data_IF_327460155595
#
_entry.id   IF_327460155595
#
_cell.length_a   1.000
_cell.length_b   1.000
_cell.length_c   1.000
_cell.angle_alpha   90.00
_cell.angle_beta   90.00
_cell.angle_gamma   90.00
#
_symmetry.space_group_name_H-M   'P 1'
#
loop_
_entity.id
_entity.type
_entity.pdbx_description
1 polymer ?
#
# COMPACT_ATOMS: atom_id res chain seq x y z
N UNK A 1 29.96 -4.33 9.51
CA UNK A 1 28.95 -4.73 8.67
C UNK A 1 28.95 -3.86 7.14
N UNK A 2 30.22 -4.80 6.36
CA UNK A 2 30.99 -4.13 5.46
C UNK A 2 30.03 -4.18 4.23
N UNK A 3 29.73 -2.99 3.06
CA UNK A 3 28.63 -3.24 1.98
C UNK A 3 29.55 -4.41 1.15
N UNK A 4 28.70 -4.77 1.17
CA UNK A 4 29.52 -6.46 0.46
C UNK A 4 28.73 -6.23 -1.70
N UNK A 5 29.34 -6.35 -2.66
CA UNK A 5 28.47 -6.57 -3.76
C UNK A 5 27.14 -6.73 -4.07
N UNK A 6 26.11 -7.67 -3.23
CA UNK A 6 24.85 -7.96 -3.53
C UNK A 6 23.94 -6.26 -3.16
N UNK A 7 24.73 -5.46 -1.46
CA UNK A 7 23.93 -4.76 -1.03
C UNK A 7 24.09 -3.13 -2.14
N UNK A 8 24.79 -2.96 -3.00
CA UNK A 8 25.16 -1.89 -3.61
C UNK A 8 24.43 -2.37 -5.30
N UNK A 9 24.03 -4.03 -5.19
CA UNK A 9 23.01 -4.20 -6.22
C UNK A 9 22.04 -4.36 -5.91
N UNK A 10 21.54 -4.52 -4.59
CA UNK A 10 20.14 -4.35 -4.26
C UNK A 10 19.54 -2.95 -3.81
N UNK A 11 20.37 -1.32 -4.02
CA UNK A 11 20.10 -0.31 -3.96
C UNK A 11 19.97 0.29 -5.07
N UNK A 12 20.64 -0.21 -6.44
CA UNK A 12 20.39 -0.08 -7.42
C UNK A 12 19.16 -0.90 -7.87
N UNK A 13 18.53 -1.66 -7.51
CA UNK A 13 17.72 -2.34 -7.92
C UNK A 13 15.84 -1.74 -6.96
N UNK A 14 16.81 -0.99 -6.27
CA UNK A 14 15.68 -0.59 -5.71
C UNK A 14 15.08 1.06 -6.70
N UNK A 15 16.15 1.55 -7.01
CA UNK A 15 16.33 2.99 -7.57
C UNK A 15 15.64 2.77 -8.99
N UNK A 16 16.01 1.70 -9.85
CA UNK A 16 15.56 0.92 -11.06
C UNK A 16 13.90 0.97 -11.34
N UNK A 17 13.47 -0.11 -9.70
CA UNK A 17 12.15 -0.13 -9.36
C UNK A 17 11.70 1.25 -9.04
N UNK A 18 11.91 2.15 -8.73
CA UNK A 18 11.39 3.27 -7.96
C UNK A 18 11.62 4.25 -10.23
N UNK A 19 12.47 4.20 -10.30
CA UNK A 19 12.36 4.72 -11.87
C UNK A 19 11.00 4.30 -12.99
N UNK A 20 10.80 2.83 -12.98
CA UNK A 20 10.05 2.22 -13.38
C UNK A 20 8.48 2.78 -13.15
N UNK A 21 8.06 2.87 -11.74
CA UNK A 21 6.86 2.96 -11.32
C UNK A 21 6.93 4.77 -11.83
N UNK A 22 7.77 5.94 -11.75
CA UNK A 22 7.97 7.39 -12.32
C UNK A 22 7.74 7.34 -14.32
N UNK A 23 7.70 6.03 -14.65
CA UNK A 23 7.67 6.02 -15.82
C UNK A 23 6.16 5.48 -16.10
N UNK A 24 5.21 4.90 -14.94
CA UNK A 24 4.18 3.83 -15.11
C UNK A 24 4.00 2.69 -15.81
N UNK A 25 5.11 2.02 -15.48
CA UNK A 25 5.39 1.31 -16.17
C UNK A 25 5.71 -0.50 -15.68
N UNK A 26 5.26 -0.70 -16.01
CA UNK A 26 5.17 -2.50 -14.82
C UNK A 26 6.15 -2.29 -14.10
N UNK A 27 5.99 -2.94 -12.73
CA UNK A 27 7.47 -3.20 -11.79
C UNK A 27 7.64 -4.32 -11.87
N UNK A 28 6.79 -5.30 -12.46
CA UNK A 28 7.19 -6.71 -11.84
C UNK A 28 8.11 -7.37 -12.42
N UNK A 29 8.40 -6.87 -13.77
CA UNK A 29 9.61 -7.42 -14.61
C UNK A 29 11.05 -6.87 -13.83
N UNK A 30 11.33 -5.67 -13.96
CA UNK A 30 12.41 -5.34 -13.04
C UNK A 30 12.48 -5.93 -11.32
N UNK A 31 11.59 -5.92 -10.87
CA UNK A 31 11.39 -6.84 -9.30
C UNK A 31 12.18 -8.22 -9.10
N UNK A 32 11.52 -9.33 -10.61
CA UNK A 32 11.61 -10.61 -10.71
C UNK A 32 13.22 -10.64 -11.33
N UNK A 33 13.56 -9.57 -11.86
CA UNK A 33 15.10 -9.49 -12.54
C UNK A 33 16.18 -8.93 -11.13
N UNK A 34 15.53 -8.31 -10.55
CA UNK A 34 16.64 -7.67 -9.90
C UNK A 34 16.60 -8.50 -8.41
N UNK A 35 15.71 -9.30 -7.92
CA UNK A 35 15.43 -10.49 -6.91
C UNK A 35 17.01 -11.66 -7.50
N UNK A 36 16.32 -11.93 -8.83
CA UNK A 36 17.48 -12.93 -9.19
C UNK A 36 19.11 -12.38 -8.90
N UNK A 37 19.43 -11.18 -9.21
CA UNK A 37 20.50 -10.94 -9.49
C UNK A 37 21.17 -10.69 -8.01
N UNK A 38 20.37 -10.16 -7.03
CA UNK A 38 21.25 -10.46 -5.83
C UNK A 38 20.78 -11.66 -5.22
N UNK A 39 19.69 -12.41 -5.54
CA UNK A 39 19.64 -13.97 -4.86
C UNK A 39 20.98 -14.64 -5.82
N UNK A 40 21.77 -14.12 -7.16
CA UNK A 40 22.73 -14.93 -7.76
C UNK A 40 24.43 -13.88 -7.15
N UNK A 41 24.49 -13.24 -7.18
CA UNK A 41 25.55 -12.57 -6.17
C UNK A 41 25.65 -12.79 -5.14
N UNK A 42 24.23 -13.13 -4.27
CA UNK A 42 25.07 -13.69 -3.14
C UNK A 42 25.40 -15.49 -2.89
N UNK A 43 24.93 -15.91 -3.38
CA UNK A 43 25.02 -17.61 -3.89
C UNK A 43 25.83 -18.04 -4.60
N UNK A 44 26.28 -17.71 -5.94
CA UNK A 44 26.95 -17.97 -7.18
C UNK A 44 26.59 -19.25 -7.78
N UNK A 45 25.13 -19.53 -7.59
CA UNK A 45 24.75 -20.78 -8.12
C UNK A 45 23.22 -20.12 -8.61
N UNK A 46 23.03 -20.60 -10.15
CA UNK A 46 21.76 -20.29 -10.91
C UNK A 46 20.46 -20.75 -10.50
N UNK A 47 20.57 -22.09 -9.62
CA UNK A 47 19.57 -22.73 -9.28
C UNK A 47 19.42 -22.02 -7.83
N UNK A 48 20.23 -21.64 -6.71
CA UNK A 48 20.15 -21.11 -5.48
C UNK A 48 18.98 -19.18 -5.97
N UNK A 49 19.90 -18.81 -6.93
CA UNK A 49 18.96 -17.70 -7.49
C UNK A 49 17.44 -18.03 -7.95
N UNK A 50 17.35 -18.76 -8.65
CA UNK A 50 16.20 -19.08 -9.29
C UNK A 50 14.88 -19.27 -7.89
N UNK A 51 15.54 -20.40 -7.03
CA UNK A 51 15.16 -20.66 -5.55
C UNK A 51 14.63 -19.17 -5.31
N UNK A 52 15.62 -18.08 -4.92
CA UNK A 52 15.19 -17.16 -4.18
C UNK A 52 14.04 -16.20 -4.79
N UNK A 53 13.82 -16.24 -6.07
CA UNK A 53 12.57 -15.35 -6.63
C UNK A 53 10.67 -16.16 -5.30
N UNK A 54 11.21 -17.09 -5.29
CA UNK A 54 10.11 -17.65 -5.02
C UNK A 54 10.25 -17.74 -3.67
N UNK A 55 11.37 -17.91 -2.76
CA UNK A 55 11.27 -17.76 -1.19
C UNK A 55 11.42 -16.27 -0.94
N UNK A 56 11.46 -15.38 -1.76
CA UNK A 56 11.22 -13.94 -1.08
C UNK A 56 9.67 -13.61 -1.80
N UNK A 57 9.23 -13.98 -2.93
CA UNK A 57 7.77 -14.01 -2.45
C UNK A 57 7.22 -14.55 -1.66
N UNK A 58 7.58 -15.88 -1.03
CA UNK A 58 6.71 -16.20 -0.24
C UNK A 58 6.84 -15.59 0.95
N UNK A 59 8.07 -14.99 1.41
CA UNK A 59 8.59 -14.04 2.49
C UNK A 59 7.51 -12.94 2.28
N UNK A 60 7.57 -12.22 0.94
CA UNK A 60 6.54 -11.46 0.97
C UNK A 60 5.46 -11.36 1.21
N UNK A 61 4.80 -12.34 0.89
CA UNK A 61 3.35 -12.87 0.92
C UNK A 61 3.31 -13.13 2.69
N UNK A 62 3.59 -13.39 3.42
CA UNK A 62 3.82 -14.00 4.77
C UNK A 62 3.81 -12.02 5.65
N UNK A 63 4.93 -11.36 5.52
CA UNK A 63 5.04 -10.31 6.18
C UNK A 63 3.71 -9.00 5.50
N UNK A 64 3.40 -9.36 3.92
CA UNK A 64 1.70 -8.45 3.79
C UNK A 64 0.66 -9.18 4.07
N UNK A 65 0.71 -10.54 4.90
CA UNK A 65 -0.57 -11.71 5.20
C UNK A 65 -0.90 -10.83 6.60
N UNK A 66 -0.14 -10.20 7.29
CA UNK A 66 -0.38 -9.41 8.81
C UNK A 66 -1.45 -8.35 8.29
N UNK A 67 -0.99 -7.61 7.06
CA UNK A 67 -1.58 -6.08 6.81
C UNK A 67 -3.17 -6.23 6.29
N UNK A 68 -2.79 -7.64 5.04
CA UNK A 68 -4.47 -7.86 4.63
C UNK A 68 -5.24 -8.34 6.12
N UNK A 69 -5.06 -9.26 6.63
CA UNK A 69 -5.82 -9.46 8.00
C UNK A 69 -6.53 -8.23 8.66
N UNK A 70 -5.52 -7.17 8.99
CA UNK A 70 -6.07 -6.19 9.61
C UNK A 70 -7.08 -5.09 8.83
N UNK A 71 -6.54 -5.08 7.23
CA UNK A 71 -7.21 -4.45 6.30
C UNK A 71 -8.78 -5.16 6.22
N UNK A 72 -9.15 -6.50 6.21
CA UNK A 72 -10.21 -6.66 6.24
C UNK A 72 -10.74 -7.02 7.31
N UNK A 73 -10.30 -6.68 8.68
CA UNK A 73 -11.24 -6.89 9.68
C UNK A 73 -12.11 -5.44 9.51
N UNK A 74 -10.75 -4.29 9.56
CA UNK A 74 -11.62 -2.93 9.07
C UNK A 74 -12.60 -3.12 8.03
N UNK A 75 -12.36 -2.81 6.81
CA UNK A 75 -13.34 -3.46 6.18
C UNK A 75 -15.03 -4.20 6.57
N UNK A 76 -14.72 -5.16 7.44
CA UNK A 76 -15.94 -5.64 7.96
C UNK A 76 -16.19 -4.81 9.01
N UNK A 77 -15.49 -4.21 9.47
CA UNK A 77 -16.28 -2.78 10.52
C UNK A 77 -16.98 -2.24 9.95
N UNK A 78 -16.45 -1.34 9.17
CA UNK A 78 -17.07 -0.50 8.02
C UNK A 78 -18.30 -0.59 7.33
N UNK A 79 -18.46 -1.99 6.86
CA UNK A 79 -19.74 -2.42 6.13
C UNK A 79 -20.46 -2.58 7.18
N UNK A 80 -20.15 -2.80 8.86
CA UNK A 80 -21.14 -3.01 9.79
C UNK A 80 -21.39 -1.90 10.27
N UNK A 81 -20.93 -0.89 10.29
CA UNK A 81 -21.15 0.51 10.65
C UNK A 81 -21.91 1.14 9.31
N UNK A 82 -21.76 1.50 8.37
CA UNK A 82 -22.53 1.58 7.36
C UNK A 82 -24.03 0.95 6.99
N UNK A 83 -23.53 -0.44 7.55
CA UNK A 83 -25.46 -0.89 7.65
C UNK A 83 -26.23 -0.70 8.98
N UNK A 84 -25.56 0.32 9.94
CA UNK A 84 -26.40 0.68 11.32
C UNK A 84 -26.45 2.29 10.40
N UNK A 85 -25.98 2.75 9.89
CA UNK A 85 -26.86 3.92 9.16
C UNK A 85 -25.27 5.04 10.18
N UNK A 86 -24.45 4.38 10.40
CA UNK A 86 -23.63 5.42 11.36
C UNK A 86 -23.06 6.43 10.54
N UNK A 87 -22.12 6.47 8.94
CA UNK A 87 -21.73 6.95 8.22
C UNK A 87 -23.27 8.20 7.97
N UNK A 88 -23.83 7.90 7.93
CA UNK A 88 -25.03 9.40 7.73
C UNK A 88 -25.13 9.90 8.98
N UNK A 89 -25.04 9.24 9.73
CA UNK A 89 -25.68 9.76 11.85
C UNK A 89 -24.19 10.54 11.73
N UNK A 90 -22.76 10.55 11.24
CA UNK A 90 -21.88 11.19 11.42
C UNK A 90 -21.79 12.57 10.48
N UNK A 91 -22.33 12.41 9.31
CA UNK A 91 -22.43 13.90 8.76
C UNK A 91 -23.82 14.80 9.14
N UNK A 92 -24.30 14.23 9.54
CA UNK A 92 -26.19 15.14 9.76
C UNK A 92 -25.72 16.49 11.03
N UNK A 93 -24.95 16.26 11.74
CA UNK A 93 -24.57 17.14 12.74
C UNK A 93 -23.98 18.72 12.05
N UNK A 94 -23.14 18.36 11.07
CA UNK A 94 -22.53 19.04 10.10
C UNK A 94 -23.19 19.63 9.21
N UNK A 95 -23.98 19.10 8.40
CA UNK A 95 -25.45 20.03 7.69
C UNK A 95 -25.66 21.28 8.35
N UNK A 96 -25.83 21.16 9.42
CA UNK A 96 -26.69 23.16 10.17
C UNK A 96 -25.46 24.11 9.54
N UNK A 97 -24.16 23.62 9.79
CA UNK A 97 -22.93 25.09 9.52
C UNK A 97 -23.21 24.66 7.57
N UNK A 98 -23.57 23.99 6.72
CA UNK A 98 -23.44 24.08 5.40
C UNK A 98 -24.67 24.88 5.01
N UNK A 99 -24.77 26.59 4.95
CA UNK A 99 -25.72 27.74 4.58
C UNK A 99 -25.15 28.23 3.26
N UNK A 100 -23.70 27.94 2.44
CA UNK A 100 -23.69 28.36 1.60
C UNK A 100 -22.88 27.02 1.07
N UNK A 101 -22.74 27.61 -0.55
CA UNK A 101 -22.29 26.14 -1.64
C UNK A 101 -20.51 26.22 -1.54
N UNK A 102 -19.51 27.32 -1.29
CA UNK A 102 -18.03 27.27 -0.80
C UNK A 102 -18.05 27.29 0.41
N UNK A 103 -18.68 27.29 1.58
CA UNK A 103 -18.74 26.82 2.70
C UNK A 103 -18.74 25.36 3.01
N UNK A 104 -19.72 24.67 2.22
CA UNK A 104 -20.04 22.97 2.21
C UNK A 104 -19.12 23.05 1.26
N UNK A 105 -18.28 22.77 0.66
CA UNK A 105 -17.28 22.37 0.00
C UNK A 105 -15.91 22.16 0.50
N UNK A 106 -15.91 23.81 1.33
CA UNK A 106 -14.49 23.42 2.75
C UNK A 106 -15.03 22.27 3.51
N UNK A 107 -15.82 22.37 4.25
CA UNK A 107 -16.46 21.39 5.10
C UNK A 107 -16.35 20.63 4.90
N UNK A 108 -16.76 19.84 3.43
CA UNK A 108 -17.00 18.51 3.44
C UNK A 108 -15.69 17.98 2.71
N UNK A 109 -14.45 19.06 2.26
CA UNK A 109 -13.34 18.30 2.43
C UNK A 109 -12.58 17.95 3.21
N UNK A 110 -12.77 19.03 4.36
CA UNK A 110 -12.23 18.97 5.99
C UNK A 110 -12.40 17.57 6.04
N UNK A 111 -13.77 17.11 6.46
CA UNK A 111 -14.97 16.09 7.37
C UNK A 111 -13.86 14.84 6.41
N UNK A 112 -14.35 14.23 5.07
CA UNK A 112 -14.27 13.49 4.19
C UNK A 112 -12.93 13.18 4.60
N UNK A 113 -11.73 14.47 4.34
CA UNK A 113 -10.14 14.10 4.86
C UNK A 113 -10.01 13.51 6.10
N UNK A 114 -10.48 14.08 7.02
CA UNK A 114 -10.44 13.58 8.70
C UNK A 114 -11.50 11.92 8.64
N UNK A 115 -12.18 11.89 8.41
CA UNK A 115 -12.95 10.27 8.14
C UNK A 115 -12.01 9.55 7.41
N UNK A 116 -10.99 9.57 6.49
CA UNK A 116 -10.43 8.57 5.70
C UNK A 116 -9.44 8.64 6.25
N UNK A 117 -8.73 9.52 7.09
CA UNK A 117 -7.79 9.22 8.37
C UNK A 117 -7.45 8.34 9.04
N UNK A 118 -8.80 8.06 9.31
CA UNK A 118 -8.68 7.20 10.89
C UNK A 118 -9.72 5.96 9.98
N UNK A 119 -10.11 5.64 8.89
CA UNK A 119 -11.02 4.42 8.46
C UNK A 119 -10.35 4.19 7.15
N UNK A 120 -8.89 4.32 6.91
CA UNK A 120 -8.15 3.61 5.79
C UNK A 120 -8.16 2.03 6.10
N UNK A 121 -9.06 1.70 5.30
CA UNK A 121 -8.51 1.75 3.14
C UNK A 121 -9.29 1.79 2.20
N UNK A 122 -10.78 2.76 2.87
CA UNK A 122 -11.99 2.97 2.09
C UNK A 122 -11.40 4.05 1.72
N UNK A 123 -11.87 4.32 0.08
CA UNK A 123 -12.01 5.81 -0.16
C UNK A 123 -13.36 6.31 0.39
N UNK A 124 -13.26 7.22 0.81
CA UNK A 124 -14.85 7.40 2.21
C UNK A 124 -16.26 8.51 1.35
N UNK A 125 -15.65 8.26 -0.32
CA UNK A 125 -17.00 8.81 -0.93
C UNK A 125 -17.85 7.99 -1.88
N UNK A 126 -18.60 7.51 -1.76
CA UNK A 126 -19.52 6.78 -2.50
C UNK A 126 -20.00 8.11 -3.65
#
# INVERSE_FOLDING_TARGET
MDLTAPHWLYFVGILLIIGTMLMRKNVVVPAILMTFLVGYAFSGSIAAALQTIFSASLVAAGELFSIFLIIAIMTALLQSLDSLGANEQMIKPFGKVMKNATLSYLILIAITYVISLFFWPTPAVP
#
